data_IF_264739456463
#
_entry.id   IF_264739456463
#
_cell.length_a   1.000
_cell.length_b   1.000
_cell.length_c   1.000
_cell.angle_alpha   90.00
_cell.angle_beta   90.00
_cell.angle_gamma   90.00
#
_symmetry.space_group_name_H-M   'P 1'
#
loop_
_entity.id
_entity.type
_entity.pdbx_description
1 polymer ?
#
# COMPACT_ATOMS: atom_id res chain seq x y z
N UNK A 1 27.30 -8.20 39.26
CA UNK A 1 27.86 -8.75 38.46
C UNK A 1 26.75 -9.96 38.46
N UNK A 2 25.68 -10.37 37.97
CA UNK A 2 25.40 -11.64 38.20
C UNK A 2 26.00 -12.77 36.76
N UNK A 3 26.81 -13.84 37.35
CA UNK A 3 27.13 -14.99 36.73
C UNK A 3 26.01 -15.30 35.62
N UNK A 4 25.97 -15.76 34.11
CA UNK A 4 24.93 -16.40 33.74
C UNK A 4 25.43 -17.69 34.13
N UNK A 5 24.06 -18.03 34.76
CA UNK A 5 24.02 -19.42 34.96
C UNK A 5 24.36 -20.07 33.48
N UNK A 6 25.44 -21.11 33.37
CA UNK A 6 25.99 -22.03 32.61
C UNK A 6 24.47 -23.32 32.83
N UNK A 7 23.31 -22.95 31.72
CA UNK A 7 22.50 -24.70 32.06
C UNK A 7 23.80 -25.93 31.43
N UNK A 8 22.97 -26.95 32.19
CA UNK A 8 24.18 -28.38 31.66
C UNK A 8 23.15 -28.91 30.32
N UNK A 9 23.65 -28.45 29.67
CA UNK A 9 23.52 -29.32 28.06
C UNK A 9 23.35 -30.71 27.71
N UNK A 10 23.73 -31.51 28.89
CA UNK A 10 23.44 -32.79 29.56
C UNK A 10 21.86 -33.26 29.83
N UNK A 11 21.32 -32.28 30.41
CA UNK A 11 19.96 -32.45 30.84
C UNK A 11 19.33 -33.84 29.37
N UNK A 12 18.86 -34.96 30.29
CA UNK A 12 18.14 -35.85 29.45
C UNK A 12 16.72 -35.40 28.87
N UNK A 13 16.76 -35.46 27.47
CA UNK A 13 15.64 -34.98 27.28
C UNK A 13 14.51 -35.41 27.38
N UNK A 14 13.07 -35.03 27.70
CA UNK A 14 11.71 -36.12 27.92
C UNK A 14 11.91 -36.44 25.92
N UNK A 15 11.16 -37.10 26.41
CA UNK A 15 10.73 -37.58 24.50
C UNK A 15 9.37 -36.25 24.82
N UNK A 16 9.63 -35.96 23.15
CA UNK A 16 9.01 -34.58 22.48
C UNK A 16 7.82 -35.32 21.53
N UNK A 17 6.78 -35.26 21.70
CA UNK A 17 5.63 -35.85 21.25
C UNK A 17 5.17 -34.87 19.75
N UNK A 18 4.83 -34.91 18.51
CA UNK A 18 4.33 -34.34 17.54
C UNK A 18 3.48 -33.60 18.27
N UNK A 19 2.39 -33.75 18.94
CA UNK A 19 1.45 -32.70 19.59
C UNK A 19 2.74 -31.68 20.01
N UNK A 20 3.30 -32.29 20.94
CA UNK A 20 4.21 -30.84 21.92
C UNK A 20 5.22 -29.62 21.03
N UNK A 21 5.13 -30.34 19.75
CA UNK A 21 6.32 -29.43 18.50
C UNK A 21 5.22 -28.61 17.57
N UNK A 22 3.91 -29.42 17.48
CA UNK A 22 2.68 -28.68 16.99
C UNK A 22 1.98 -26.87 18.20
N UNK A 23 1.97 -27.72 19.17
CA UNK A 23 1.57 -26.66 20.09
C UNK A 23 2.72 -25.77 20.37
N UNK A 24 4.24 -26.22 20.28
CA UNK A 24 5.32 -24.93 20.40
C UNK A 24 5.17 -23.78 19.07
N UNK A 25 5.12 -24.67 17.66
CA UNK A 25 4.98 -24.14 16.84
C UNK A 25 3.53 -22.82 16.93
N UNK A 26 2.79 -23.16 16.81
CA UNK A 26 1.77 -22.19 17.11
C UNK A 26 1.77 -21.33 18.49
N UNK A 27 2.80 -21.15 19.60
CA UNK A 27 2.99 -20.31 20.60
C UNK A 27 4.32 -19.61 19.82
N UNK A 28 5.22 -19.91 19.04
CA UNK A 28 6.20 -19.24 18.84
C UNK A 28 5.83 -18.51 17.55
N UNK A 29 4.44 -18.51 16.73
CA UNK A 29 4.41 -17.91 15.50
C UNK A 29 3.57 -16.86 16.27
N UNK A 30 2.13 -16.97 17.36
CA UNK A 30 1.81 -16.43 18.29
C UNK A 30 2.55 -14.90 19.06
N UNK A 31 3.68 -15.55 19.25
CA UNK A 31 4.93 -14.68 20.19
C UNK A 31 5.83 -13.44 19.05
N UNK A 32 6.10 -14.40 17.80
CA UNK A 32 6.58 -13.46 16.62
C UNK A 32 5.17 -12.23 16.30
N UNK A 33 3.49 -12.79 16.12
CA UNK A 33 3.02 -11.29 15.96
C UNK A 33 2.85 -10.50 16.94
N UNK A 34 2.85 -11.06 18.36
CA UNK A 34 3.01 -10.27 19.30
C UNK A 34 4.22 -9.15 19.63
N UNK A 35 5.36 -9.56 18.75
CA UNK A 35 6.37 -8.98 19.10
C UNK A 35 6.56 -7.70 17.99
N UNK A 36 5.56 -8.42 16.75
CA UNK A 36 5.97 -6.69 15.46
C UNK A 36 4.35 -6.32 16.15
N UNK A 37 3.43 -6.69 16.46
CA UNK A 37 2.69 -5.29 17.01
C UNK A 37 2.97 -5.01 17.94
N UNK A 38 3.91 -5.11 19.10
CA UNK A 38 5.25 -4.37 20.26
C UNK A 38 5.93 -3.30 19.53
N UNK A 39 6.32 -3.85 18.25
CA UNK A 39 7.40 -3.19 17.55
C UNK A 39 6.40 -1.73 17.00
N UNK A 40 5.06 -1.58 16.68
CA UNK A 40 4.26 -0.53 16.42
C UNK A 40 4.25 -1.08 15.06
N UNK A 41 4.50 -2.20 13.95
CA UNK A 41 3.85 -2.42 12.85
C UNK A 41 2.23 -2.62 12.34
N UNK A 42 2.18 -2.22 11.51
CA UNK A 42 0.59 -2.31 11.04
C UNK A 42 0.15 -3.88 11.12
N UNK A 43 -1.03 -3.80 11.24
CA UNK A 43 -1.52 -5.41 10.89
C UNK A 43 -1.43 -6.00 9.67
N UNK A 44 -1.69 -5.35 8.98
CA UNK A 44 -1.69 -5.60 7.16
C UNK A 44 0.07 -5.96 6.92
N UNK A 45 0.95 -5.32 7.66
CA UNK A 45 2.60 -5.72 7.52
C UNK A 45 2.63 -7.31 8.24
N UNK A 46 1.86 -7.30 9.49
CA UNK A 46 2.23 -8.56 10.17
C UNK A 46 1.49 -9.74 9.49
N UNK A 47 0.45 -9.64 9.10
CA UNK A 47 -0.71 -10.08 8.38
C UNK A 47 0.32 -10.77 6.56
N UNK A 48 1.24 -10.00 6.00
CA UNK A 48 1.70 -10.22 5.21
C UNK A 48 3.01 -11.35 5.44
N UNK A 49 3.49 -10.42 6.66
CA UNK A 49 4.96 -11.47 6.59
C UNK A 49 4.28 -13.16 7.35
N UNK A 50 3.45 -12.47 8.35
CA UNK A 50 2.92 -14.84 8.71
C UNK A 50 2.25 -15.57 7.13
N UNK A 51 1.62 -14.59 6.11
CA UNK A 51 1.16 -15.03 5.14
C UNK A 51 2.66 -15.69 4.18
N UNK A 52 3.65 -14.73 4.40
CA UNK A 52 4.98 -15.58 3.83
C UNK A 52 5.42 -16.86 4.39
N UNK A 53 5.29 -16.43 5.86
CA UNK A 53 5.90 -17.66 6.59
C UNK A 53 5.42 -18.75 6.18
N UNK A 54 3.74 -18.97 6.35
CA UNK A 54 2.78 -20.28 6.22
C UNK A 54 3.23 -20.48 4.67
N UNK A 55 3.73 -19.68 3.59
CA UNK A 55 3.67 -20.53 2.35
C UNK A 55 5.27 -21.11 1.89
N UNK A 56 6.00 -20.86 2.92
CA UNK A 56 7.47 -21.45 3.17
C UNK A 56 7.44 -22.60 3.51
N UNK A 57 6.45 -22.26 4.81
CA UNK A 57 6.02 -23.97 5.78
C UNK A 57 5.43 -25.28 5.05
N UNK A 58 4.45 -24.30 3.95
CA UNK A 58 3.47 -25.35 3.69
C UNK A 58 4.28 -25.98 2.08
N UNK A 59 5.36 -25.16 1.92
CA UNK A 59 5.96 -25.81 0.83
C UNK A 59 7.71 -27.21 1.44
N UNK A 60 8.27 -26.46 2.54
CA UNK A 60 9.08 -27.17 3.27
C UNK A 60 8.22 -28.90 4.22
N UNK A 61 7.29 -28.43 4.80
CA UNK A 61 6.36 -29.48 5.06
C UNK A 61 7.11 -29.88 6.86
N UNK A 62 7.94 -28.89 7.17
CA UNK A 62 8.28 -29.57 8.70
C UNK A 62 8.78 -27.82 9.34
N UNK A 63 8.49 -28.15 10.92
CA UNK A 63 8.95 -26.43 11.84
C UNK A 63 10.31 -25.59 10.66
N UNK A 64 9.87 -24.22 10.49
CA UNK A 64 10.90 -23.40 10.47
C UNK A 64 11.88 -23.21 10.35
N UNK A 65 12.32 -23.91 12.26
CA UNK A 65 13.57 -23.96 12.79
C UNK A 65 14.18 -25.27 12.25
N UNK A 66 14.03 -25.70 11.44
CA UNK A 66 14.60 -26.64 10.66
C UNK A 66 15.05 -26.64 9.49
N UNK A 67 14.87 -25.81 8.84
CA UNK A 67 15.44 -25.03 7.64
C UNK A 67 16.57 -25.24 7.82
N UNK A 68 17.12 -25.30 6.84
CA UNK A 68 19.20 -24.95 6.71
C UNK A 68 19.50 -24.35 5.13
N UNK A 69 20.92 -23.90 5.08
CA UNK A 69 20.97 -23.35 3.92
C UNK A 69 20.34 -24.12 2.64
N UNK A 70 20.73 -25.03 2.36
CA UNK A 70 20.41 -26.06 1.38
C UNK A 70 19.06 -25.89 0.87
N UNK A 71 17.75 -25.61 2.01
CA UNK A 71 16.70 -25.95 1.70
C UNK A 71 16.11 -24.46 1.07
N UNK A 72 16.38 -23.41 1.57
CA UNK A 72 16.70 -21.43 0.94
C UNK A 72 17.45 -21.76 0.01
N UNK A 73 18.06 -22.80 -0.28
CA UNK A 73 18.50 -22.72 -1.82
C UNK A 73 17.79 -23.27 -2.96
N UNK A 74 17.07 -24.43 -2.32
CA UNK A 74 16.13 -25.00 -3.23
C UNK A 74 14.64 -23.80 -3.40
N UNK A 75 14.19 -23.39 -2.11
CA UNK A 75 13.31 -22.69 -1.75
C UNK A 75 13.25 -21.89 -3.11
N UNK A 76 14.28 -20.47 -3.21
CA UNK A 76 14.56 -19.50 -3.90
C UNK A 76 14.91 -20.18 -5.39
N UNK A 77 15.83 -20.80 -5.10
CA UNK A 77 16.73 -21.16 -6.91
C UNK A 77 15.48 -21.95 -7.63
N UNK A 78 14.42 -22.82 -7.01
CA UNK A 78 13.88 -23.86 -7.73
C UNK A 78 12.30 -23.12 -7.82
N UNK A 79 11.49 -23.30 -6.84
CA UNK A 79 10.44 -22.97 -6.33
C UNK A 79 10.12 -21.33 -6.73
N UNK A 80 10.44 -20.46 -6.25
CA UNK A 80 10.65 -18.97 -6.76
C UNK A 80 11.65 -19.10 -7.82
N UNK A 81 11.75 -19.52 -8.52
CA UNK A 81 12.62 -19.24 -9.77
C UNK A 81 11.75 -18.36 -10.54
N UNK A 82 10.71 -18.56 -11.10
CA UNK A 82 9.98 -17.56 -12.08
C UNK A 82 9.05 -16.94 -11.54
N UNK A 83 9.27 -16.51 -9.92
CA UNK A 83 8.32 -15.53 -9.57
C UNK A 83 9.64 -14.14 -9.80
N UNK A 84 8.05 -13.07 -9.25
CA UNK A 84 8.44 -11.62 -9.17
C UNK A 84 9.56 -11.59 -8.26
N UNK A 85 10.50 -10.55 -8.58
CA UNK A 85 11.68 -10.43 -7.79
C UNK A 85 11.36 -9.78 -6.91
N UNK A 86 10.49 -8.73 -6.14
CA UNK A 86 9.61 -8.32 -5.49
C UNK A 86 9.24 -9.25 -4.37
N UNK A 87 8.42 -10.44 -5.38
CA UNK A 87 7.74 -11.44 -3.76
C UNK A 87 9.06 -12.25 -3.49
N UNK A 88 9.94 -12.85 -3.91
CA UNK A 88 11.31 -13.33 -3.40
C UNK A 88 12.21 -12.42 -2.16
N UNK A 89 12.47 -11.08 -2.24
CA UNK A 89 12.76 -10.42 -1.60
C UNK A 89 11.63 -10.20 -0.36
N UNK A 90 10.68 -10.17 -0.70
CA UNK A 90 9.32 -10.29 0.50
C UNK A 90 9.11 -11.26 1.74
N UNK A 91 9.54 -12.24 0.83
CA UNK A 91 10.23 -13.87 1.72
C UNK A 91 10.78 -13.76 2.36
N UNK A 92 11.96 -13.52 1.63
CA UNK A 92 13.44 -13.42 2.43
C UNK A 92 13.43 -12.58 3.44
N UNK A 93 12.72 -11.44 3.44
CA UNK A 93 12.90 -10.39 4.31
C UNK A 93 11.83 -11.32 5.90
N UNK A 94 11.00 -12.00 5.26
CA UNK A 94 9.66 -12.34 6.17
C UNK A 94 10.61 -13.44 7.20
N UNK A 95 11.18 -14.33 6.29
CA UNK A 95 12.31 -15.73 6.96
C UNK A 95 12.97 -14.51 7.59
N UNK A 96 14.37 -13.55 6.98
CA UNK A 96 15.28 -13.48 8.22
C UNK A 96 14.40 -12.51 9.33
N UNK A 97 13.44 -12.07 9.32
CA UNK A 97 13.07 -11.09 10.16
C UNK A 97 12.86 -12.75 11.86
N UNK A 98 11.94 -13.29 11.11
CA UNK A 98 11.05 -14.61 11.99
C UNK A 98 12.21 -15.49 12.50
N UNK A 99 13.39 -15.67 11.41
CA UNK A 99 14.76 -16.69 12.52
C UNK A 99 15.47 -15.41 13.22
N UNK A 100 15.39 -14.36 12.94
CA UNK A 100 16.16 -13.17 13.86
C UNK A 100 15.55 -13.27 15.00
N UNK A 101 13.87 -13.34 14.99
CA UNK A 101 13.37 -13.33 16.28
C UNK A 101 13.24 -15.15 17.01
N UNK A 102 13.45 -15.73 16.42
CA UNK A 102 13.48 -17.14 16.98
C UNK A 102 15.14 -16.90 17.78
N UNK A 103 16.04 -16.78 17.43
CA UNK A 103 17.52 -16.41 17.42
C UNK A 103 17.24 -15.81 19.13
N UNK A 104 16.73 -14.69 18.95
CA UNK A 104 17.00 -13.78 20.35
C UNK A 104 15.72 -13.93 21.07
N UNK A 105 14.77 -15.11 20.98
CA UNK A 105 13.81 -15.27 21.84
C UNK A 105 13.23 -17.01 22.22
N UNK A 106 13.77 -17.65 21.14
CA UNK A 106 13.13 -19.11 21.14
C UNK A 106 14.62 -20.40 21.27
N UNK A 107 15.76 -19.91 21.00
CA UNK A 107 16.72 -20.58 20.57
C UNK A 107 17.07 -21.41 21.79
N UNK A 108 17.11 -21.15 23.26
CA UNK A 108 17.36 -22.06 24.31
C UNK A 108 16.18 -23.33 24.18
N UNK A 109 14.70 -22.89 24.16
CA UNK A 109 13.53 -23.70 23.58
C UNK A 109 13.66 -24.61 23.41
N UNK A 110 14.05 -24.34 21.89
CA UNK A 110 13.83 -25.08 20.83
C UNK A 110 15.45 -26.16 20.62
N UNK A 111 15.91 -25.87 21.15
CA UNK A 111 17.41 -26.30 21.23
C UNK A 111 17.03 -27.70 22.27
N UNK A 112 15.97 -27.40 23.56
CA UNK A 112 15.85 -27.62 24.62
C UNK A 112 14.92 -28.99 24.20
N UNK A 113 13.97 -29.17 23.20
CA UNK A 113 12.96 -29.83 23.28
C UNK A 113 13.61 -30.61 22.27
N UNK A 114 13.98 -30.08 21.01
CA UNK A 114 14.43 -30.64 19.39
C UNK A 114 15.51 -31.31 19.38
N UNK A 115 16.56 -30.14 20.18
CA UNK A 115 18.41 -30.21 19.98
C UNK A 115 18.88 -29.77 18.75
N UNK A 116 17.89 -29.32 17.63
CA UNK A 116 18.46 -27.97 16.33
C UNK A 116 18.63 -26.76 17.09
N UNK A 117 19.72 -26.01 16.93
CA UNK A 117 20.45 -25.15 16.95
C UNK A 117 19.41 -24.12 15.83
N UNK A 118 18.90 -22.77 16.20
CA UNK A 118 18.34 -22.57 15.29
C UNK A 118 19.25 -21.22 14.75
N UNK A 119 19.48 -21.42 13.24
CA UNK A 119 20.52 -20.04 13.17
C UNK A 119 19.46 -20.05 11.24
N UNK A 120 19.69 -18.65 11.33
CA UNK A 120 19.33 -18.33 9.84
C UNK A 120 19.42 -18.88 8.60
N UNK A 121 18.59 -19.54 7.84
CA UNK A 121 19.25 -20.30 6.70
C UNK A 121 19.48 -19.34 5.47
N UNK A 122 18.94 -17.94 5.25
CA UNK A 122 19.45 -16.84 4.47
C UNK A 122 21.26 -16.42 4.69
N UNK A 123 21.89 -17.08 3.71
CA UNK A 123 23.34 -16.29 4.09
C UNK A 123 23.50 -15.18 2.27
N UNK A 124 24.95 -14.57 2.73
CA UNK A 124 24.93 -14.02 1.77
C UNK A 124 25.07 -14.32 0.03
N UNK A 125 25.27 -15.67 -0.09
CA UNK A 125 25.30 -16.65 -1.18
C UNK A 125 23.77 -17.17 -1.51
N UNK A 126 22.60 -17.39 -0.82
CA UNK A 126 21.82 -17.61 -1.27
C UNK A 126 20.45 -16.48 -1.14
N UNK A 127 20.61 -15.28 -0.44
CA UNK A 127 20.35 -13.57 -0.79
C UNK A 127 20.21 -13.56 -1.75
N UNK A 128 18.37 -13.31 -2.24
CA UNK A 128 17.89 -12.67 -3.16
C UNK A 128 18.57 -11.11 -3.58
N UNK A 129 19.11 -10.87 -4.64
CA UNK A 129 19.59 -10.02 -4.57
C UNK A 129 18.65 -8.79 -5.70
N UNK A 130 19.26 -8.02 -6.20
CA UNK A 130 18.41 -6.79 -6.64
C UNK A 130 17.46 -5.57 -6.55
N UNK A 131 17.19 -4.32 -6.54
CA UNK A 131 16.45 -3.87 -6.20
C UNK A 131 14.99 -4.44 -6.83
N UNK A 132 13.84 -4.25 -6.35
CA UNK A 132 12.69 -4.24 -6.90
C UNK A 132 12.47 -2.87 -8.28
N UNK A 133 12.57 -3.46 -9.52
CA UNK A 133 12.61 -2.61 -10.62
C UNK A 133 10.59 -2.57 -10.73
N UNK A 134 10.24 -1.75 -10.34
CA UNK A 134 8.75 -1.69 -10.59
C UNK A 134 9.27 -1.73 -12.15
N UNK A 135 8.39 -3.04 -13.06
CA UNK A 135 7.90 -2.56 -14.19
C UNK A 135 7.38 -0.78 -14.16
N UNK A 136 7.92 -0.35 -15.00
CA UNK A 136 7.29 0.90 -15.43
C UNK A 136 5.99 0.75 -16.16
N UNK A 137 4.93 0.61 -15.47
CA UNK A 137 3.88 1.29 -16.02
C UNK A 137 3.09 2.26 -16.51
N UNK A 138 3.08 2.49 -17.49
CA UNK A 138 2.19 3.44 -18.38
C UNK A 138 1.47 3.65 -18.23
N UNK A 139 1.01 4.71 -17.49
CA UNK A 139 -0.47 4.93 -16.94
C UNK A 139 -2.06 5.55 -18.14
N UNK A 140 -2.66 5.26 -17.89
CA UNK A 140 -3.56 5.38 -19.43
C UNK A 140 -3.82 6.97 -19.57
N UNK A 141 -4.21 7.22 -21.04
CA UNK A 141 -4.07 8.72 -21.21
C UNK A 141 -5.18 9.16 -20.65
N UNK A 142 -4.82 10.42 -20.79
CA UNK A 142 -6.15 11.65 -20.17
C UNK A 142 -7.37 11.18 -20.94
N UNK A 143 -7.57 11.14 -22.60
CA UNK A 143 -8.45 10.71 -23.00
C UNK A 143 -9.71 9.48 -22.46
N UNK A 144 -8.59 8.54 -22.73
CA UNK A 144 -9.13 7.31 -21.64
C UNK A 144 -9.55 7.24 -20.56
N UNK A 145 -8.86 7.97 -19.15
CA UNK A 145 -9.28 8.50 -17.90
C UNK A 145 -10.58 8.99 -18.04
N UNK A 146 -10.58 9.82 -19.20
CA UNK A 146 -11.73 10.60 -19.50
C UNK A 146 -12.83 9.92 -19.79
N UNK A 147 -12.85 8.70 -21.10
CA UNK A 147 -14.27 7.98 -21.07
C UNK A 147 -14.24 6.48 -19.71
N UNK A 148 -13.41 6.16 -19.18
CA UNK A 148 -13.60 5.71 -18.09
C UNK A 148 -14.60 6.03 -17.33
N UNK A 149 -14.39 7.71 -16.78
CA UNK A 149 -15.12 8.14 -15.65
C UNK A 149 -16.26 8.96 -16.37
N UNK A 150 -16.27 9.42 -17.57
CA UNK A 150 -17.47 9.46 -18.51
C UNK A 150 -18.53 8.39 -18.76
N UNK A 151 -18.15 7.14 -18.58
CA UNK A 151 -19.50 6.20 -18.88
C UNK A 151 -19.68 5.54 -17.89
N UNK A 152 -18.64 5.36 -16.65
CA UNK A 152 -19.28 5.25 -15.23
C UNK A 152 -20.10 6.08 -14.38
N UNK A 153 -19.54 7.34 -15.20
CA UNK A 153 -21.02 8.48 -14.51
C UNK A 153 -22.19 8.16 -15.17
N UNK A 154 -22.32 7.45 -16.25
CA UNK A 154 -23.73 6.99 -17.00
C UNK A 154 -24.32 6.19 -16.28
N UNK A 155 -23.50 4.90 -15.99
CA UNK A 155 -24.16 3.74 -15.23
C UNK A 155 -24.71 4.39 -14.01
N UNK A 156 -24.08 5.53 -13.11
CA UNK A 156 -24.62 6.04 -11.86
C UNK A 156 -26.40 5.83 -12.24
N UNK A 157 -26.74 7.03 -13.46
CA UNK A 157 -28.22 7.18 -13.32
C UNK A 157 -29.29 5.37 -13.73
N UNK A 158 -28.92 4.29 -13.69
CA UNK A 158 -29.56 3.37 -13.95
C UNK A 158 -28.62 2.37 -12.74
N UNK A 159 -27.92 2.27 -12.06
CA UNK A 159 -27.41 1.46 -11.35
C UNK A 159 -28.17 1.03 -10.20
N UNK A 160 -28.85 -0.80 -9.62
CA UNK A 160 -29.13 -0.99 -9.09
C UNK A 160 -29.30 -0.04 -7.11
N UNK A 161 -28.09 -0.11 -7.16
CA UNK A 161 -27.61 0.84 -5.73
C UNK A 161 -26.85 1.77 -5.89
N UNK A 162 -27.69 3.15 -5.70
CA UNK A 162 -27.02 4.19 -6.36
C UNK A 162 -25.86 4.90 -5.37
N UNK A 163 -26.21 5.41 -4.18
CA UNK A 163 -25.29 5.14 -2.76
C UNK A 163 -23.89 4.92 -3.08
N UNK A 164 -23.90 3.05 -2.94
CA UNK A 164 -22.32 2.46 -3.25
C UNK A 164 -21.96 2.87 -4.14
N UNK A 165 -22.14 2.90 -5.58
CA UNK A 165 -21.85 2.99 -6.94
C UNK A 165 -21.28 4.23 -6.83
N UNK A 166 -22.06 5.68 -6.30
CA UNK A 166 -21.81 6.89 -6.64
C UNK A 166 -20.20 7.20 -5.88
N UNK A 167 -20.17 6.99 -4.12
CA UNK A 167 -19.82 6.69 -3.35
C UNK A 167 -17.87 5.80 -3.95
N UNK A 168 -18.43 4.68 -5.09
CA UNK A 168 -16.62 4.07 -5.01
C UNK A 168 -16.59 5.19 -6.51
N UNK A 169 -17.28 5.58 -7.24
CA UNK A 169 -17.16 6.57 -8.25
C UNK A 169 -16.50 7.73 -7.54
N UNK A 170 -16.70 8.28 -6.56
CA UNK A 170 -16.19 9.29 -6.18
C UNK A 170 -14.68 8.88 -5.41
N UNK A 171 -14.59 7.55 -4.74
CA UNK A 171 -13.68 7.46 -4.45
C UNK A 171 -12.39 7.38 -5.24
N UNK A 172 -12.72 6.60 -6.71
CA UNK A 172 -11.92 6.48 -7.30
C UNK A 172 -11.39 8.28 -8.54
N UNK A 173 -12.49 8.79 -8.45
CA UNK A 173 -12.36 9.94 -8.89
C UNK A 173 -11.03 11.52 -8.32
N UNK A 174 -11.06 10.87 -6.89
CA UNK A 174 -10.12 11.60 -6.05
C UNK A 174 -8.59 10.82 -5.80
N UNK A 175 -8.70 9.60 -6.38
CA UNK A 175 -7.27 8.96 -6.72
C UNK A 175 -6.54 9.09 -7.42
N UNK A 176 -7.51 9.40 -9.20
CA UNK A 176 -6.90 10.13 -10.59
C UNK A 176 -6.87 11.99 -9.84
N UNK A 177 -8.11 12.58 -9.28
CA UNK A 177 -7.43 13.76 -9.59
C UNK A 177 -6.99 14.48 -8.27
N UNK A 178 -6.61 13.80 -7.25
CA UNK A 178 -5.25 14.25 -6.43
C UNK A 178 -4.51 13.60 -6.23
N UNK A 179 -4.59 12.15 -6.30
CA UNK A 179 -3.53 10.92 -6.07
C UNK A 179 -3.74 10.36 -4.92
N UNK A 180 -4.38 10.53 -4.17
CA UNK A 180 -4.89 9.42 -2.82
C UNK A 180 -3.95 8.07 -3.23
N UNK A 181 -3.73 7.59 -1.92
CA UNK A 181 -3.71 6.15 -2.03
C UNK A 181 -5.16 5.57 -1.83
N UNK A 182 -5.19 4.28 -1.98
CA UNK A 182 -6.64 3.63 -1.95
C UNK A 182 -6.89 3.65 -0.28
N UNK A 183 -5.96 3.27 0.62
CA UNK A 183 -6.13 3.15 1.69
C UNK A 183 -6.37 4.21 2.70
N UNK A 184 -5.78 5.40 2.20
CA UNK A 184 -6.01 6.89 2.45
C UNK A 184 -7.42 7.39 2.29
N UNK A 185 -7.79 7.05 1.45
CA UNK A 185 -9.42 7.22 1.01
C UNK A 185 -10.04 6.50 1.83
N UNK A 186 -9.88 5.36 1.80
CA UNK A 186 -10.55 4.49 2.72
C UNK A 186 -11.00 5.34 4.52
N UNK A 187 -9.75 6.01 4.61
CA UNK A 187 -9.57 6.50 6.10
C UNK A 187 -10.22 7.50 6.66
N UNK A 188 -10.90 8.55 5.14
CA UNK A 188 -10.66 10.01 5.35
C UNK A 188 -12.30 10.19 6.18
N UNK A 189 -12.26 11.47 6.87
CA UNK A 189 -13.46 11.58 7.77
C UNK A 189 -14.36 12.52 7.58
N UNK A 190 -15.28 13.22 7.23
CA UNK A 190 -16.30 14.43 6.74
C UNK A 190 -15.53 15.14 7.50
N UNK A 191 -15.31 15.35 8.81
CA UNK A 191 -14.49 16.70 8.94
C UNK A 191 -13.42 16.87 8.34
N UNK A 192 -12.22 16.06 7.71
CA UNK A 192 -11.36 16.06 7.22
C UNK A 192 -11.29 16.73 5.91
N UNK A 193 -12.84 16.80 5.11
CA UNK A 193 -12.64 17.96 4.34
C UNK A 193 -12.90 19.65 5.08
N UNK A 194 -11.63 20.31 4.50
CA UNK A 194 -11.45 21.81 4.73
C UNK A 194 -11.76 22.71 3.61
N UNK A 195 -13.04 22.93 3.62
CA UNK A 195 -13.54 23.62 2.39
C UNK A 195 -12.57 25.45 2.41
N UNK A 196 -12.53 25.53 3.48
CA UNK A 196 -11.92 27.02 3.52
C UNK A 196 -10.42 26.82 3.52
N UNK A 197 -9.71 26.30 3.74
CA UNK A 197 -8.18 26.30 3.73
C UNK A 197 -7.93 26.93 2.33
N UNK A 198 -7.17 27.37 2.04
CA UNK A 198 -6.75 27.98 0.16
C UNK A 198 -7.88 27.99 -0.22
N UNK A 199 -7.01 28.37 -1.86
CA UNK A 199 -8.40 28.55 -2.92
C UNK A 199 -9.10 27.60 -3.54
N UNK A 200 -8.77 26.12 -2.83
CA UNK A 200 -9.61 25.08 -3.99
C UNK A 200 -9.90 24.55 -2.81
N UNK A 201 -9.73 24.79 -1.13
CA UNK A 201 -9.95 23.54 -0.22
C UNK A 201 -9.10 22.61 -0.14
N UNK A 202 -8.65 22.02 0.97
CA UNK A 202 -7.83 20.81 1.23
C UNK A 202 -8.71 19.68 1.55
N UNK A 203 -7.67 18.31 1.69
CA UNK A 203 -7.93 17.30 2.53
C UNK A 203 -6.53 17.06 3.51
N UNK A 204 -7.07 16.81 4.27
CA UNK A 204 -6.40 16.62 5.68
C UNK A 204 -6.15 15.18 5.47
N UNK A 205 -5.11 14.25 5.12
CA UNK A 205 -5.10 12.96 5.30
C UNK A 205 -4.27 12.68 6.06
N UNK A 206 -4.65 12.22 6.97
CA UNK A 206 -3.66 11.74 8.78
C UNK A 206 -3.43 10.56 8.64
N UNK A 207 -3.54 9.54 7.93
CA UNK A 207 -2.83 8.40 7.75
C UNK A 207 -2.51 7.63 6.75
N UNK A 208 -1.49 8.81 5.86
CA UNK A 208 0.14 8.70 4.74
C UNK A 208 0.66 7.71 5.47
N UNK A 209 1.26 7.19 4.34
CA UNK A 209 2.13 5.99 4.81
C UNK A 209 3.33 6.83 5.45
N UNK A 210 3.90 6.58 6.54
CA UNK A 210 5.48 6.75 6.83
C UNK A 210 6.27 6.46 6.45
N UNK A 211 7.37 6.42 6.34
CA UNK A 211 8.42 6.32 6.58
C UNK A 211 9.10 4.97 7.50
N UNK A 212 10.21 3.90 7.08
CA UNK A 212 10.38 2.94 8.18
C UNK A 212 10.16 3.44 10.17
N UNK A 213 9.46 3.01 10.54
CA UNK A 213 9.12 2.87 12.03
C UNK A 213 9.17 4.82 12.44
N UNK A 214 8.47 5.75 11.55
CA UNK A 214 8.11 7.14 11.87
C UNK A 214 6.57 7.35 11.68
N UNK A 215 6.15 6.05 11.81
CA UNK A 215 4.02 6.47 12.15
C UNK A 215 3.73 6.89 10.62
N UNK A 216 2.28 7.01 10.70
CA UNK A 216 1.22 8.18 9.72
C UNK A 216 2.31 8.86 9.26
N UNK A 217 2.07 9.66 7.94
CA UNK A 217 2.19 11.05 8.07
C UNK A 217 1.27 11.94 7.44
N UNK A 218 0.80 12.79 8.22
CA UNK A 218 -0.04 13.74 7.60
C UNK A 218 0.31 14.96 6.68
N UNK A 219 -0.57 15.07 6.25
CA UNK A 219 -0.36 16.47 4.93
C UNK A 219 -1.80 16.97 4.32
N UNK A 220 -1.66 17.86 4.24
CA UNK A 220 -2.83 18.75 3.46
C UNK A 220 -2.58 18.36 2.06
N UNK A 221 -3.32 17.97 1.39
CA UNK A 221 -3.55 17.94 -0.09
C UNK A 221 -4.74 18.80 -0.54
N UNK A 222 -4.51 19.63 -1.66
CA UNK A 222 -5.44 20.16 -2.40
C UNK A 222 -6.76 20.22 -3.39
N UNK A 223 -7.74 20.33 -3.46
CA UNK A 223 -8.58 20.12 -3.69
C UNK A 223 -8.89 20.39 -5.67
N UNK A 224 -7.82 19.89 -6.41
CA UNK A 224 -7.70 20.41 -7.76
C UNK A 224 -8.34 19.59 -8.42
N UNK A 225 -8.28 19.74 -9.89
CA UNK A 225 -8.56 18.92 -11.01
C UNK A 225 -10.07 18.72 -10.88
N UNK A 226 -10.75 19.29 -10.14
CA UNK A 226 -12.26 18.61 -10.46
C UNK A 226 -12.86 18.10 -8.67
N UNK A 227 -11.48 17.70 -8.12
CA UNK A 227 -12.37 16.99 -6.80
C UNK A 227 -12.80 17.82 -5.40
N UNK A 228 -12.74 19.39 -5.87
CA UNK A 228 -13.30 19.59 -4.84
C UNK A 228 -14.86 19.41 -5.33
N UNK A 229 -15.36 19.96 -6.45
CA UNK A 229 -16.62 19.88 -6.85
C UNK A 229 -17.56 18.23 -7.18
N UNK A 230 -16.76 16.74 -7.24
CA UNK A 230 -16.83 15.80 -7.37
C UNK A 230 -17.24 15.70 -5.80
N UNK A 231 -16.42 15.98 -4.20
CA UNK A 231 -16.63 15.98 -2.93
C UNK A 231 -17.79 16.84 -2.81
N UNK A 232 -18.02 17.78 -3.44
CA UNK A 232 -19.57 18.77 -2.90
C UNK A 232 -20.66 17.76 -3.28
N UNK A 233 -20.87 17.27 -4.32
CA UNK A 233 -21.84 16.96 -4.52
C UNK A 233 -22.28 15.41 -4.51
N UNK A 234 -21.07 14.72 -3.81
CA UNK A 234 -21.04 13.36 -3.05
C UNK A 234 -21.59 13.51 -1.69
N UNK A 235 -21.35 14.63 -0.91
CA UNK A 235 -21.23 15.43 0.34
C UNK A 235 -22.82 15.60 0.33
N UNK A 236 -23.28 16.34 -0.64
CA UNK A 236 -24.14 17.41 -0.67
C UNK A 236 -25.82 16.32 -0.74
N UNK A 237 -25.31 15.72 -2.06
CA UNK A 237 -26.51 14.77 -2.76
C UNK A 237 -26.81 13.37 -2.75
N UNK A 238 -25.52 12.64 -1.99
CA UNK A 238 -25.55 11.16 -2.12
C UNK A 238 -24.78 10.38 -0.73
N UNK A 239 -24.37 11.28 0.49
CA UNK A 239 -23.77 11.30 1.76
C UNK A 239 -25.06 10.47 2.96
N UNK A 240 -25.83 11.19 2.57
CA UNK A 240 -26.96 11.24 3.61
C UNK A 240 -27.88 9.42 3.49
N UNK A 241 -27.93 9.31 2.43
CA UNK A 241 -28.44 7.88 1.93
C UNK A 241 -27.95 7.03 2.47
N UNK A 242 -26.68 6.85 3.60
CA UNK A 242 -25.78 5.71 3.76
C UNK A 242 -26.74 5.98 5.22
N UNK A 243 -27.37 7.23 5.83
CA UNK A 243 -28.31 6.88 6.97
C UNK A 243 -27.49 7.13 8.68
N UNK A 244 -26.44 7.74 8.38
CA UNK A 244 -25.02 8.05 9.56
C UNK A 244 -25.36 9.59 9.60
N UNK A 245 -25.23 10.13 10.95
CA UNK A 245 -25.41 11.30 11.74
C UNK A 245 -23.94 11.66 11.07
N UNK A 246 -23.83 13.05 10.23
CA UNK A 246 -22.98 13.59 9.39
C UNK A 246 -22.15 14.70 10.80
N UNK A 247 -22.57 15.14 12.00
CA UNK A 247 -21.66 15.34 13.05
C UNK A 247 -21.03 15.03 13.77
N UNK A 248 -21.14 13.59 14.01
CA UNK A 248 -20.76 12.53 14.62
C UNK A 248 -19.43 12.51 14.06
N UNK A 249 -18.21 12.41 15.36
CA UNK A 249 -16.93 12.22 15.15
C UNK A 249 -16.47 11.33 15.01
N UNK A 250 -15.51 11.45 14.16
CA UNK A 250 -15.17 10.17 13.19
C UNK A 250 -15.66 9.67 12.13
N UNK A 251 -16.74 10.17 11.69
CA UNK A 251 -17.75 9.82 10.59
C UNK A 251 -16.65 9.62 9.38
N UNK A 252 -17.10 8.39 8.80
CA UNK A 252 -16.26 8.14 7.59
C UNK A 252 -17.09 9.23 6.30
N UNK A 253 -15.92 9.64 5.48
CA UNK A 253 -16.54 10.46 4.14
C UNK A 253 -16.77 9.26 3.52
N UNK A 254 -16.57 8.47 3.29
CA UNK A 254 -17.11 7.16 2.41
C UNK A 254 -17.10 5.90 2.99
N UNK A 255 -18.89 6.08 3.40
CA UNK A 255 -19.60 5.07 4.13
C UNK A 255 -19.37 3.71 3.67
N UNK A 256 -19.76 2.77 4.31
CA UNK A 256 -20.41 1.17 4.35
C UNK A 256 -21.13 1.08 4.14
N UNK A 257 -22.26 0.07 3.26
CA UNK A 257 -23.69 -0.21 3.68
C UNK A 257 -23.77 -1.06 5.03
N UNK A 258 -22.41 -1.25 5.02
CA UNK A 258 -22.35 -2.30 6.36
C UNK A 258 -22.32 -1.49 7.59
N UNK A 259 -22.92 -2.00 8.35
CA UNK A 259 -22.90 -1.32 9.78
C UNK A 259 -22.37 -1.90 10.63
N UNK A 260 -22.12 -0.80 12.14
CA UNK A 260 -20.99 -1.37 12.82
C UNK A 260 -21.75 -1.76 13.83
N UNK A 261 -21.76 -2.68 15.31
CA UNK A 261 -22.63 -3.36 15.73
C UNK A 261 -23.56 -2.06 16.91
N UNK A 262 -22.98 -0.74 17.03
CA UNK A 262 -24.04 0.49 17.31
C UNK A 262 -24.64 1.12 16.24
N UNK A 263 -24.79 0.21 15.01
CA UNK A 263 -25.60 0.98 13.87
C UNK A 263 -25.02 2.20 13.24
N UNK A 264 -23.90 2.27 13.37
CA UNK A 264 -23.15 3.83 12.57
C UNK A 264 -22.12 3.28 11.40
N UNK A 265 -22.52 3.92 10.14
CA UNK A 265 -22.11 3.19 9.18
C UNK A 265 -20.26 2.91 9.76
N UNK A 266 -19.85 1.74 8.87
CA UNK A 266 -18.52 1.24 8.75
C UNK A 266 -17.59 1.92 7.78
N UNK A 267 -16.27 1.98 7.63
CA UNK A 267 -16.12 2.75 6.57
C UNK A 267 -15.62 1.55 5.37
N UNK A 268 -15.45 2.06 4.47
CA UNK A 268 -15.59 1.13 3.00
C UNK A 268 -14.19 0.58 3.20
N UNK A 269 -13.90 -0.70 2.69
CA UNK A 269 -12.41 -1.85 2.22
C UNK A 269 -11.61 -1.21 1.24
N UNK A 270 -10.78 -0.98 1.37
CA UNK A 270 -9.63 -1.30 -0.49
C UNK A 270 -10.35 -2.01 -1.32
N UNK A 271 -10.63 -3.11 -1.04
CA UNK A 271 -10.78 -4.35 -1.92
C UNK A 271 -11.90 -3.65 -2.47
N UNK A 272 -12.78 -3.20 -1.84
CA UNK A 272 -14.20 -2.73 -2.63
C UNK A 272 -14.22 -1.84 -3.57
N UNK A 273 -12.87 -0.62 -3.14
CA UNK A 273 -12.54 -0.17 -4.17
C UNK A 273 -11.96 -0.35 -5.31
N UNK A 274 -11.13 -1.80 -5.08
CA UNK A 274 -10.38 -2.23 -6.14
C UNK A 274 -11.15 -2.97 -7.07
N UNK A 275 -12.55 -3.62 -6.81
CA UNK A 275 -13.08 -4.80 -7.67
C UNK A 275 -14.07 -3.47 -8.62
N UNK A 276 -14.29 -2.45 -8.00
CA UNK A 276 -15.38 -1.44 -8.66
C UNK A 276 -14.57 -0.92 -9.55
N UNK A 277 -13.02 -0.60 -9.46
CA UNK A 277 -12.89 0.24 -10.14
C UNK A 277 -12.30 -0.63 -11.42
N UNK A 278 -12.40 -2.18 -11.11
CA UNK A 278 -11.70 -2.99 -11.84
C UNK A 278 -12.40 -3.24 -13.20
N UNK A 279 -14.39 -3.59 -12.40
CA UNK A 279 -14.76 -3.28 -13.27
C UNK A 279 -15.57 -2.66 -14.07
N UNK A 280 -15.44 -1.13 -13.39
CA UNK A 280 -15.71 -0.02 -14.33
C UNK A 280 -14.77 -0.03 -16.04
N UNK A 281 -13.21 -0.40 -14.90
CA UNK A 281 -12.63 -0.47 -16.52
C UNK A 281 -12.96 -1.23 -17.68
N UNK A 282 -13.15 -2.59 -16.80
CA UNK A 282 -13.41 -3.69 -17.68
C UNK A 282 -14.91 -3.65 -18.92
N UNK A 283 -15.33 -2.60 -18.13
CA UNK A 283 -16.53 -2.22 -18.93
C UNK A 283 -16.26 -1.22 -20.01
N UNK A 284 -15.59 -0.01 -19.45
CA UNK A 284 -15.64 1.53 -20.28
C UNK A 284 -14.20 1.36 -21.06
N UNK A 285 -13.15 0.97 -20.52
CA UNK A 285 -11.92 0.88 -21.24
C UNK A 285 -11.27 -1.01 -21.58
N UNK A 286 -12.08 -1.83 -22.30
CA UNK A 286 -11.66 -3.06 -22.80
C UNK A 286 -10.77 -3.61 -23.52
N UNK A 287 -9.88 -2.65 -24.60
CA UNK A 287 -8.88 -2.11 -25.30
C UNK A 287 -7.76 -2.13 -23.75
N UNK A 288 -7.90 -1.46 -22.75
CA UNK A 288 -6.43 -1.22 -22.00
C UNK A 288 -5.95 -2.66 -21.46
N UNK A 289 -4.89 -2.98 -21.61
CA UNK A 289 -4.15 -4.26 -22.23
C UNK A 289 -3.82 -4.43 -20.40
N UNK A 290 -3.70 -3.96 -19.38
CA UNK A 290 -3.92 -4.40 -18.11
C UNK A 290 -4.99 -3.84 -17.29
N UNK A 291 -5.01 -4.42 -15.80
CA UNK A 291 -5.78 -3.84 -14.56
C UNK A 291 -5.55 -2.96 -14.53
N UNK A 292 -6.47 -1.96 -14.69
CA UNK A 292 -6.52 -0.89 -13.95
C UNK A 292 -6.89 -1.00 -12.56
N UNK A 293 -5.98 -0.43 -12.06
CA UNK A 293 -6.10 -0.49 -9.91
C UNK A 293 -6.01 1.09 -9.55
N UNK A 294 -6.00 1.33 -8.37
CA UNK A 294 -5.92 2.48 -7.30
C UNK A 294 -4.87 3.13 -7.56
N UNK A 295 -3.82 2.22 -7.97
CA UNK A 295 -2.51 2.82 -8.15
C UNK A 295 -1.99 3.27 -8.96
N UNK A 296 -2.58 2.87 -10.51
CA UNK A 296 -2.32 3.22 -11.67
C UNK A 296 -3.47 4.33 -11.88
N UNK A 297 -4.24 4.77 -11.30
CA UNK A 297 -4.96 6.13 -11.35
C UNK A 297 -3.81 7.25 -10.21
N UNK A 298 -3.42 6.76 -9.31
CA UNK A 298 -2.57 7.92 -8.99
C UNK A 298 -1.33 8.05 -9.50
N UNK A 299 -0.72 7.11 -10.24
CA UNK A 299 0.35 7.20 -10.97
C UNK A 299 0.09 8.20 -12.43
N UNK A 300 -1.41 7.87 -12.84
CA UNK A 300 -1.85 9.10 -14.44
C UNK A 300 -1.86 10.58 -13.12
N UNK A 301 -2.13 10.66 -12.08
CA UNK A 301 -2.54 12.13 -11.23
C UNK A 301 -0.95 12.42 -11.42
N UNK A 302 -0.24 11.41 -10.77
CA UNK A 302 1.32 12.34 -10.48
C UNK A 302 1.91 12.64 -12.14
N UNK A 303 1.25 12.03 -13.26
CA UNK A 303 1.91 12.31 -14.54
C UNK A 303 1.21 13.10 -14.87
N UNK A 304 -0.47 13.45 -14.76
CA UNK A 304 -0.87 14.74 -15.42
C UNK A 304 -0.31 15.84 -15.17
N UNK A 305 -0.21 16.01 -13.37
CA UNK A 305 -0.03 16.96 -12.46
C UNK A 305 1.47 17.51 -12.99
N UNK A 306 2.59 16.45 -13.56
CA UNK A 306 3.93 17.31 -14.25
C UNK A 306 3.58 17.77 -15.07
N UNK A 307 2.92 17.19 -16.33
CA UNK A 307 2.27 17.78 -17.74
C UNK A 307 1.54 18.61 -17.76
N UNK A 308 0.66 18.85 -16.67
CA UNK A 308 0.48 20.04 -16.38
C UNK A 308 1.52 21.09 -15.97
N UNK A 309 2.92 21.36 -15.41
CA UNK A 309 3.96 22.06 -15.15
C UNK A 309 3.89 22.22 -13.57
N UNK A 310 3.34 21.73 -12.95
CA UNK A 310 3.64 21.39 -11.48
C UNK A 310 4.90 20.87 -11.09
N UNK A 311 6.32 21.14 -10.11
CA UNK A 311 7.04 20.85 -9.90
C UNK A 311 7.11 19.60 -8.71
N UNK A 312 7.97 19.10 -9.03
CA UNK A 312 8.18 17.58 -8.81
C UNK A 312 8.29 17.69 -6.75
N UNK A 313 8.75 18.75 -6.76
CA UNK A 313 8.78 19.11 -4.84
C UNK A 313 7.22 19.16 -4.64
N UNK A 314 6.66 20.02 -5.52
CA UNK A 314 4.89 19.99 -5.19
C UNK A 314 4.15 18.79 -5.16
N UNK A 315 4.36 18.16 -5.98
CA UNK A 315 3.73 16.74 -6.36
C UNK A 315 4.70 16.06 -5.25
N UNK A 316 5.52 15.70 -4.91
CA UNK A 316 6.29 15.14 -3.91
C UNK A 316 5.14 15.37 -2.35
N UNK A 317 5.46 16.51 -2.36
CA UNK A 317 4.27 16.84 -1.31
C UNK A 317 2.90 16.42 -1.32
N UNK A 318 2.32 17.18 -2.60
CA UNK A 318 0.60 16.12 -2.57
C UNK A 318 0.40 14.80 -2.53
N UNK A 319 1.64 13.61 -2.97
CA UNK A 319 1.67 12.71 -3.10
C UNK A 319 1.45 12.06 -1.43
N UNK A 320 2.53 12.67 -0.83
CA UNK A 320 3.06 12.00 0.36
C UNK A 320 4.43 11.30 -0.03
N UNK A 321 5.16 11.26 -0.88
CA UNK A 321 6.12 10.30 -0.81
C UNK A 321 7.24 11.01 -0.15
N UNK A 322 8.12 10.32 0.79
CA UNK A 322 9.23 10.38 1.38
C UNK A 322 10.45 11.14 0.32
N UNK A 323 10.76 10.09 -0.33
CA UNK A 323 11.92 10.24 -1.06
C UNK A 323 11.31 11.15 -2.23
N UNK A 324 12.18 12.14 -3.04
CA UNK A 324 11.96 12.46 -4.49
C UNK A 324 11.80 11.19 -5.48
N UNK A 325 12.73 10.37 -5.46
CA UNK A 325 13.35 9.30 -6.16
C UNK A 325 11.60 8.26 -6.08
N UNK A 326 11.05 8.47 -5.14
CA UNK A 326 9.28 7.48 -5.57
C UNK A 326 8.77 8.19 -6.42
N UNK A 327 8.66 9.61 -6.36
CA UNK A 327 7.73 10.16 -7.37
C UNK A 327 7.95 10.17 -8.36
N UNK A 328 9.62 10.31 -9.17
CA UNK A 328 9.88 10.01 -10.40
C UNK A 328 9.54 8.44 -10.61
N UNK A 329 9.14 7.37 -10.25
CA UNK A 329 8.74 6.22 -10.50
C UNK A 329 7.68 6.36 -10.79
N UNK A 330 6.42 7.40 -10.36
CA UNK A 330 5.20 7.51 -10.65
C UNK A 330 4.80 8.73 -11.92
N UNK A 331 6.19 9.51 -12.32
CA UNK A 331 6.29 10.40 -13.41
C UNK A 331 6.16 10.05 -14.60
N UNK A 332 5.21 9.36 -15.65
CA UNK A 332 5.44 9.11 -17.15
C UNK A 332 5.66 10.26 -17.50
N UNK A 333 7.31 10.65 -18.64
CA UNK A 333 7.58 11.44 -19.25
C UNK A 333 7.43 11.14 -20.66
N UNK A 334 6.35 11.57 -21.48
CA UNK A 334 6.26 10.96 -23.05
C UNK A 334 7.83 11.56 -23.86
N UNK A 335 8.53 10.63 -24.35
CA UNK A 335 9.47 11.04 -25.31
C UNK A 335 9.22 12.59 -25.96
N UNK A 336 8.44 13.17 -26.41
CA UNK A 336 8.86 14.25 -26.45
C UNK A 336 8.61 15.44 -25.62
N UNK A 337 8.80 14.59 -24.79
CA UNK A 337 8.80 15.95 -23.36
C UNK A 337 10.09 16.81 -23.23
N UNK A 338 11.13 16.05 -23.72
CA UNK A 338 12.47 16.94 -24.06
C UNK A 338 12.19 18.03 -25.02
N UNK A 339 12.06 17.72 -25.95
CA UNK A 339 11.58 18.84 -26.43
C UNK A 339 10.73 20.01 -26.58
N UNK A 340 9.66 19.63 -26.07
CA UNK A 340 8.42 19.91 -25.23
C UNK A 340 8.98 21.31 -24.84
N UNK A 341 9.94 20.65 -23.54
CA UNK A 341 10.07 21.76 -22.35
C UNK A 341 11.59 22.35 -22.59
N UNK A 342 11.90 22.17 -23.86
CA UNK A 342 13.15 22.86 -24.35
C UNK A 342 12.35 24.59 -24.85
N UNK A 343 11.55 23.90 -25.56
CA UNK A 343 10.63 24.76 -26.56
C UNK A 343 10.36 25.99 -25.72
N UNK A 344 9.20 25.74 -24.46
CA UNK A 344 9.08 26.29 -23.16
C UNK A 344 10.15 27.28 -23.01
N UNK A 345 11.00 25.95 -22.62
CA UNK A 345 11.70 27.28 -22.08
C UNK A 345 12.38 28.05 -22.85
N UNK A 346 13.05 28.18 -23.90
CA UNK A 346 13.00 29.30 -25.35
C UNK A 346 12.06 29.95 -25.07
N UNK A 347 10.81 30.29 -25.47
CA UNK A 347 9.70 31.19 -25.31
C UNK A 347 9.43 31.48 -23.85
N UNK A 348 9.71 30.98 -22.69
CA UNK A 348 10.11 32.13 -21.79
C UNK A 348 11.32 32.79 -21.66
N UNK A 349 11.82 32.39 -21.78
CA UNK A 349 13.34 33.31 -22.10
C UNK A 349 13.35 34.43 -22.96
N UNK A 350 12.67 34.23 -24.62
CA UNK A 350 12.49 35.01 -25.12
C UNK A 350 11.57 36.39 -24.84
N UNK A 351 10.45 35.76 -23.60
CA UNK A 351 9.46 36.50 -23.32
C UNK A 351 10.02 37.87 -22.04
N UNK A 352 11.07 37.07 -21.32
CA UNK A 352 11.54 37.51 -20.50
C UNK A 352 12.40 38.64 -21.18
N UNK A 353 12.75 38.63 -22.16
CA UNK A 353 14.01 39.32 -23.10
C UNK A 353 12.95 40.64 -23.40
N UNK A 354 11.70 40.58 -23.89
CA UNK A 354 10.96 41.57 -24.71
C UNK A 354 10.71 42.78 -23.59
N UNK A 355 10.27 42.11 -22.55
CA UNK A 355 10.51 43.28 -21.35
C UNK A 355 11.96 44.24 -21.42
N UNK A 356 12.73 44.09 -21.69
CA UNK A 356 14.54 44.69 -21.91
C UNK A 356 13.92 46.65 -22.26
N UNK A 357 14.30 47.53 -22.31
CA UNK A 357 14.21 48.54 -23.41
C UNK A 357 15.62 47.90 -23.83
N UNK A 358 15.93 48.53 -25.57
CA UNK A 358 16.62 48.54 -26.17
C UNK A 358 17.59 50.08 -25.76
#
# INVERSE_FOLDING_TARGET
MSLAVVRDLRVARAPVTAQDLAALQTDVLAGFVLARAAAGLSDGTIASDVLHLEQVRAWFGRPLWDMEPPDADAYFGKVLRDTAKGTRLSRAQALKTYFLFLELRHKAGIHQMTGRIVECPIDEMNRPRGRQQAKLRIPPTAAQVGRLFAGWREELATCRKFAPAARNYTACRLLSEVGLRVNEACKLDLPDIKWELGRFGKLHVRHGQGARGSGPRERMVPLINNAGQTLRWFVEDVWGQFGDDHTRPGVPLLPSERKNADGTASRIGDETLRSALAKAAGTHLPDWPDVVTPHVLRHFCASQLYLGGMDLIAIQATLGHAWIATTMQYVHVPGTHIEDAWIAGQQRAAARLKGLPR
#
